data_IF_139450633277
#
_entry.id   IF_139450633277
#
_cell.length_a   1.000
_cell.length_b   1.000
_cell.length_c   1.000
_cell.angle_alpha   90.00
_cell.angle_beta   90.00
_cell.angle_gamma   90.00
#
_symmetry.space_group_name_H-M   'P 1'
#
loop_
_entity.id
_entity.type
_entity.pdbx_description
1 polymer ?
#
# COMPACT_ATOMS: atom_id res chain seq x y z
N UNK A 1 57.55 76.74 -4.96
CA UNK A 1 56.25 77.23 -5.73
C UNK A 1 55.17 76.17 -5.91
N UNK A 2 54.59 76.12 -6.33
CA UNK A 2 53.13 75.59 -6.15
C UNK A 2 53.39 74.21 -7.38
N UNK A 3 52.56 73.12 -7.06
CA UNK A 3 51.54 72.86 -7.62
C UNK A 3 50.97 71.19 -6.84
N UNK A 4 49.97 70.90 -6.70
CA UNK A 4 48.87 69.49 -6.07
C UNK A 4 48.73 69.14 -7.04
N UNK A 5 48.31 67.73 -6.67
CA UNK A 5 47.16 66.48 -6.74
C UNK A 5 47.69 65.39 -6.28
N UNK A 6 47.19 64.56 -5.49
CA UNK A 6 45.61 64.60 -5.68
C UNK A 6 45.18 62.81 -5.86
N UNK A 7 44.31 62.05 -5.00
CA UNK A 7 43.40 60.88 -5.29
C UNK A 7 44.66 59.68 -5.03
N UNK A 8 43.92 58.23 -3.84
CA UNK A 8 42.52 57.90 -3.14
C UNK A 8 42.57 56.96 -2.75
N UNK A 9 42.50 56.67 -1.73
CA UNK A 9 42.65 55.56 -0.85
C UNK A 9 41.24 54.44 -1.51
N UNK A 10 41.83 53.25 -1.93
CA UNK A 10 40.78 52.01 -2.32
C UNK A 10 40.60 51.23 -0.36
N UNK A 11 39.69 51.56 0.36
CA UNK A 11 39.09 50.97 1.27
C UNK A 11 38.51 49.48 0.63
N UNK A 12 38.62 47.84 0.51
CA UNK A 12 37.90 47.24 -0.08
C UNK A 12 37.33 46.70 1.12
N UNK A 13 36.52 46.86 1.50
CA UNK A 13 35.35 46.28 1.88
C UNK A 13 34.92 45.12 1.76
N UNK A 14 35.48 44.01 2.82
CA UNK A 14 34.60 42.83 2.60
C UNK A 14 33.28 42.59 2.96
N UNK A 15 32.65 41.97 2.03
CA UNK A 15 31.37 41.74 2.49
C UNK A 15 30.35 40.44 2.52
N UNK A 16 30.68 40.19 3.44
CA UNK A 16 30.51 38.37 4.08
C UNK A 16 29.19 38.66 3.65
N UNK A 17 27.85 37.79 2.56
CA UNK A 17 27.34 37.46 2.64
C UNK A 17 27.02 35.89 3.00
N UNK A 18 26.03 36.17 4.36
CA UNK A 18 25.80 34.74 5.32
C UNK A 18 24.34 34.47 4.52
N UNK A 19 24.92 32.70 3.71
CA UNK A 19 23.64 32.60 3.21
C UNK A 19 23.56 31.35 4.06
N UNK A 20 22.52 32.10 4.91
CA UNK A 20 21.59 30.51 5.82
C UNK A 20 20.82 30.03 4.78
N UNK A 21 21.60 28.51 5.15
CA UNK A 21 20.62 27.36 4.29
C UNK A 21 19.83 26.89 5.38
N UNK A 22 18.19 27.52 5.07
CA UNK A 22 17.28 26.87 5.72
C UNK A 22 16.78 26.02 4.75
N UNK A 23 17.45 24.85 5.60
CA UNK A 23 16.60 23.36 5.50
C UNK A 23 15.22 23.84 5.26
N UNK A 24 14.04 23.90 4.85
CA UNK A 24 13.01 23.85 4.84
C UNK A 24 12.23 22.65 4.64
N UNK A 25 11.84 21.93 6.14
CA UNK A 25 11.21 20.69 5.96
C UNK A 25 9.82 21.25 5.44
N UNK A 26 10.17 20.01 4.43
CA UNK A 26 9.07 19.91 3.33
C UNK A 26 7.94 19.48 4.51
N UNK A 27 6.91 20.37 3.71
CA UNK A 27 5.21 19.89 4.38
C UNK A 27 5.02 18.74 4.15
N UNK A 28 4.60 17.89 4.98
CA UNK A 28 4.32 16.32 4.78
C UNK A 28 2.82 16.84 3.47
N UNK A 29 2.84 15.68 2.32
CA UNK A 29 1.65 16.02 1.29
C UNK A 29 0.48 15.73 2.26
N UNK A 30 -0.18 17.04 2.45
CA UNK A 30 -1.50 17.42 2.19
C UNK A 30 -2.64 16.26 2.30
N UNK A 31 -2.19 15.09 1.33
CA UNK A 31 -3.46 14.18 1.21
C UNK A 31 -3.14 12.91 1.39
N UNK A 32 -3.52 12.37 2.28
CA UNK A 32 -3.51 10.51 2.62
C UNK A 32 -4.34 9.80 1.53
N UNK A 33 -3.28 8.68 0.51
CA UNK A 33 -4.01 8.35 -0.10
C UNK A 33 -5.06 7.19 0.50
N UNK A 34 -6.07 6.66 -0.36
CA UNK A 34 -6.92 5.90 0.24
C UNK A 34 -6.82 4.96 -0.49
N UNK A 35 -7.10 3.11 -0.32
CA UNK A 35 -7.05 1.87 -0.76
C UNK A 35 -8.27 1.18 -0.95
N UNK A 36 -8.89 0.92 -1.90
CA UNK A 36 -9.79 -0.33 -1.96
C UNK A 36 -9.14 -1.55 -1.85
N UNK A 37 -9.53 -2.59 -1.07
CA UNK A 37 -8.99 -3.55 -1.37
C UNK A 37 -10.18 -4.77 -1.92
N UNK A 38 -10.74 -4.99 -3.11
CA UNK A 38 -11.98 -5.95 -3.23
C UNK A 38 -11.42 -7.52 -3.29
N UNK A 39 -12.20 -8.59 -2.72
CA UNK A 39 -11.92 -9.68 -2.68
C UNK A 39 -12.84 -10.40 -3.67
N UNK A 40 -12.87 -11.08 -4.47
CA UNK A 40 -13.32 -11.97 -5.35
C UNK A 40 -13.64 -13.53 -4.34
N UNK A 41 -14.68 -14.11 -4.29
CA UNK A 41 -14.49 -15.53 -3.72
C UNK A 41 -14.96 -16.22 -4.85
N UNK A 42 -14.30 -17.19 -5.22
CA UNK A 42 -14.87 -18.41 -6.07
C UNK A 42 -14.50 -19.64 -5.77
N UNK A 43 -15.00 -20.43 -7.15
CA UNK A 43 -15.21 -22.37 -6.71
C UNK A 43 -14.44 -22.89 -8.03
N UNK A 44 -14.29 -22.05 -8.85
CA UNK A 44 -14.04 -22.89 -10.10
C UNK A 44 -13.07 -22.30 -10.70
N UNK A 45 -12.99 -23.41 -11.70
CA UNK A 45 -11.05 -22.32 -12.31
C UNK A 45 -11.60 -21.59 -13.63
N UNK A 46 -12.77 -22.03 -13.94
CA UNK A 46 -13.75 -20.91 -15.00
C UNK A 46 -14.17 -19.78 -14.24
N UNK A 47 -14.69 -19.62 -12.95
CA UNK A 47 -14.42 -18.35 -12.55
C UNK A 47 -13.72 -17.50 -12.51
N UNK A 48 -12.72 -18.24 -12.12
CA UNK A 48 -11.21 -17.95 -12.39
C UNK A 48 -10.96 -17.01 -13.62
N UNK A 49 -11.25 -17.73 -14.51
CA UNK A 49 -10.55 -17.30 -15.82
C UNK A 49 -11.48 -16.00 -16.40
N UNK A 50 -12.33 -15.98 -15.94
CA UNK A 50 -13.70 -14.80 -16.42
C UNK A 50 -12.93 -13.81 -15.50
N UNK A 51 -12.85 -14.04 -13.81
CA UNK A 51 -12.49 -12.68 -13.53
C UNK A 51 -11.37 -12.42 -14.32
N UNK A 52 -10.18 -12.86 -14.39
CA UNK A 52 -9.12 -12.51 -15.01
C UNK A 52 -9.61 -11.93 -16.32
N UNK A 53 -10.18 -12.41 -16.94
CA UNK A 53 -10.00 -11.58 -18.19
C UNK A 53 -10.67 -10.31 -18.39
N UNK A 54 -12.03 -10.04 -17.30
CA UNK A 54 -12.30 -8.84 -16.52
C UNK A 54 -11.44 -8.04 -16.33
N UNK A 55 -10.78 -8.18 -15.28
CA UNK A 55 -9.66 -7.84 -14.78
C UNK A 55 -8.80 -6.93 -15.93
N UNK A 56 -8.20 -7.98 -16.48
CA UNK A 56 -7.36 -7.59 -17.88
C UNK A 56 -7.66 -6.77 -18.18
N UNK A 57 -8.84 -7.36 -19.37
CA UNK A 57 -9.46 -6.44 -20.51
C UNK A 57 -10.06 -5.34 -20.06
N UNK A 58 -10.53 -5.28 -18.84
CA UNK A 58 -11.98 -4.14 -18.68
C UNK A 58 -11.57 -3.07 -17.81
N UNK A 59 -10.90 -3.75 -16.21
CA UNK A 59 -11.13 -3.40 -15.12
C UNK A 59 -9.52 -2.07 -15.37
N UNK A 60 -8.48 -3.17 -15.55
CA UNK A 60 -7.26 -2.29 -15.13
C UNK A 60 -7.38 -1.16 -16.94
N UNK A 61 -7.47 -1.22 -17.70
CA UNK A 61 -7.33 -0.10 -18.84
C UNK A 61 -8.30 1.17 -18.20
N UNK A 62 -9.84 0.47 -17.49
CA UNK A 62 -10.47 1.70 -17.33
C UNK A 62 -9.68 2.25 -15.74
N UNK A 63 -9.32 1.96 -15.10
CA UNK A 63 -8.24 2.68 -13.77
C UNK A 63 -7.21 3.51 -14.52
N UNK A 64 -6.89 2.62 -15.36
CA UNK A 64 -5.38 3.41 -16.25
C UNK A 64 -6.16 5.05 -16.76
N UNK A 65 -7.38 4.48 -17.23
CA UNK A 65 -7.83 6.55 -17.65
C UNK A 65 -8.30 7.41 -17.10
N UNK A 66 -8.42 6.51 -15.45
CA UNK A 66 -8.91 7.40 -14.57
C UNK A 66 -7.67 7.43 -13.50
N UNK A 67 -6.50 7.99 -14.39
CA UNK A 67 -5.13 8.03 -13.15
C UNK A 67 -4.59 6.97 -12.42
N UNK A 68 -5.37 5.97 -12.20
CA UNK A 68 -4.77 4.68 -11.72
C UNK A 68 -4.00 3.42 -12.01
N UNK A 69 -2.66 4.24 -12.15
CA UNK A 69 -1.96 2.94 -13.27
C UNK A 69 -1.44 1.55 -12.17
N UNK A 70 -1.35 2.57 -10.76
CA UNK A 70 -0.65 0.97 -9.94
C UNK A 70 -1.74 0.20 -9.43
N UNK A 71 -2.59 -0.49 -10.19
CA UNK A 71 -3.14 -1.49 -9.46
C UNK A 71 -2.94 -2.81 -9.49
N UNK A 72 -2.61 -3.24 -7.80
CA UNK A 72 -2.51 -4.68 -7.85
C UNK A 72 -3.49 -5.86 -8.11
N UNK A 73 -3.41 -7.16 -8.58
CA UNK A 73 -4.01 -8.30 -8.97
C UNK A 73 -3.20 -9.24 -8.61
N UNK A 74 -3.85 -10.16 -7.17
CA UNK A 74 -3.30 -11.10 -6.58
C UNK A 74 -4.01 -12.28 -6.40
N UNK A 75 -3.44 -13.39 -6.11
CA UNK A 75 -4.01 -14.76 -5.52
C UNK A 75 -2.97 -15.60 -4.89
N UNK A 76 -4.08 -16.40 -3.70
CA UNK A 76 -3.40 -16.57 -3.06
C UNK A 76 -2.03 -17.66 -3.34
N UNK A 77 -1.07 -18.30 -2.55
CA UNK A 77 0.03 -19.30 -3.10
C UNK A 77 -0.74 -20.56 -3.12
N UNK A 78 -1.85 -21.09 -2.12
CA UNK A 78 -2.45 -22.02 -2.01
C UNK A 78 -3.94 -22.03 -2.99
N UNK A 79 -4.05 -21.01 -3.73
CA UNK A 79 -5.23 -21.17 -4.38
C UNK A 79 -6.32 -22.77 -5.27
N UNK A 80 -4.90 -23.30 -5.40
CA UNK A 80 -5.00 -24.69 -6.44
C UNK A 80 -5.58 -25.38 -5.65
N UNK A 81 -5.80 -25.28 -4.10
CA UNK A 81 -6.36 -26.11 -3.46
C UNK A 81 -7.16 -25.93 -2.81
N UNK A 82 -7.71 -24.47 -2.50
CA UNK A 82 -8.34 -24.07 -2.06
C UNK A 82 -10.14 -24.45 -2.48
N UNK A 83 -10.91 -24.37 -1.22
CA UNK A 83 -12.36 -24.49 -1.68
C UNK A 83 -13.05 -23.13 -1.98
N UNK A 84 -12.61 -22.04 -1.21
CA UNK A 84 -13.17 -20.68 -1.17
C UNK A 84 -11.39 -20.10 -1.81
N UNK A 85 -11.48 -20.40 -3.28
CA UNK A 85 -10.48 -19.87 -3.87
C UNK A 85 -10.53 -17.92 -4.49
N UNK A 86 -9.77 -17.28 -4.45
CA UNK A 86 -9.62 -15.77 -4.09
C UNK A 86 -8.77 -15.00 -4.99
N UNK A 87 -9.58 -14.04 -5.64
CA UNK A 87 -8.65 -13.07 -6.03
C UNK A 87 -8.65 -11.58 -5.59
N UNK A 88 -7.86 -10.93 -5.15
CA UNK A 88 -7.39 -9.71 -4.06
C UNK A 88 -7.26 -8.60 -5.49
N UNK A 89 -7.71 -7.51 -5.78
CA UNK A 89 -7.38 -6.60 -5.83
C UNK A 89 -7.48 -5.06 -5.83
N UNK A 90 -6.44 -4.62 -5.17
CA UNK A 90 -6.16 -3.81 -4.63
C UNK A 90 -5.76 -1.92 -5.40
N UNK A 91 -6.26 -1.38 -5.38
CA UNK A 91 -6.70 -0.40 -6.38
C UNK A 91 -6.39 1.35 -4.91
N UNK A 92 -5.25 1.61 -5.32
CA UNK A 92 -5.10 3.11 -4.72
C UNK A 92 -5.52 4.07 -5.19
N UNK A 93 -6.04 5.30 -4.41
CA UNK A 93 -6.76 6.51 -4.91
C UNK A 93 -5.78 7.86 -4.23
N UNK A 94 -5.79 8.56 -4.91
CA UNK A 94 -4.86 10.00 -4.25
C UNK A 94 -5.62 10.78 -3.07
N UNK A 95 -7.25 10.35 -2.80
CA UNK A 95 -7.65 11.11 -2.17
C UNK A 95 -9.27 10.33 -1.73
N UNK A 96 -9.66 10.38 -0.52
CA UNK A 96 -11.46 10.63 -0.79
C UNK A 96 -12.13 11.00 -2.10
N UNK A 97 -11.88 11.86 -2.58
CA UNK A 97 -13.04 12.61 -3.51
C UNK A 97 -12.41 11.99 -4.83
N UNK A 98 -11.27 11.92 -5.15
CA UNK A 98 -10.75 10.84 -6.01
C UNK A 98 -11.15 9.62 -6.36
N UNK A 99 -11.53 9.11 -5.04
CA UNK A 99 -12.72 8.12 -5.11
C UNK A 99 -13.89 7.69 -5.42
N UNK A 100 -14.55 9.08 -4.62
CA UNK A 100 -16.01 9.21 -5.44
C UNK A 100 -16.41 9.46 -6.98
N UNK A 101 -15.58 10.08 -7.61
CA UNK A 101 -15.52 10.35 -8.66
C UNK A 101 -14.79 9.33 -9.66
N UNK A 102 -14.29 8.51 -9.12
CA UNK A 102 -14.13 7.14 -10.35
C UNK A 102 -15.18 6.30 -9.99
N UNK A 103 -15.78 6.25 -8.78
CA UNK A 103 -16.80 5.45 -8.64
C UNK A 103 -18.26 6.03 -9.19
N UNK A 104 -18.62 7.43 -9.02
CA UNK A 104 -19.73 7.96 -9.69
C UNK A 104 -19.28 7.79 -11.37
N UNK A 105 -17.96 8.00 -11.94
CA UNK A 105 -18.03 6.96 -13.07
C UNK A 105 -19.24 6.27 -14.16
N UNK A 106 -19.79 7.12 -15.39
CA UNK A 106 -20.51 5.49 -15.83
C UNK A 106 -19.81 4.69 -16.72
N UNK A 107 -20.49 3.07 -16.46
CA UNK A 107 -19.73 2.20 -16.97
C UNK A 107 -19.02 2.13 -18.37
N UNK A 108 -18.09 2.23 -18.30
CA UNK A 108 -17.25 2.50 -19.37
C UNK A 108 -17.84 1.24 -20.93
N UNK A 109 -17.51 1.43 -21.92
CA UNK A 109 -17.84 0.76 -23.02
C UNK A 109 -17.40 -0.40 -22.46
N UNK A 110 -16.22 -0.76 -21.66
CA UNK A 110 -15.78 -2.07 -21.61
C UNK A 110 -16.57 -2.59 -20.76
N UNK A 111 -17.22 -2.11 -19.76
CA UNK A 111 -18.30 -3.08 -19.14
C UNK A 111 -19.30 -3.58 -19.43
N UNK A 112 -19.75 -2.43 -21.23
CA UNK A 112 -21.06 -3.26 -21.51
C UNK A 112 -20.33 -4.25 -22.64
N UNK A 113 -18.90 -4.17 -22.65
CA UNK A 113 -18.42 -5.70 -23.54
C UNK A 113 -18.23 -6.86 -22.56
N UNK A 114 -17.68 -6.63 -21.27
CA UNK A 114 -17.79 -7.70 -20.41
C UNK A 114 -18.63 -8.43 -19.76
N UNK A 115 -19.43 -9.05 -21.09
CA UNK A 115 -20.65 -9.22 -20.84
C UNK A 115 -21.16 -10.53 -20.34
N UNK A 116 -19.73 -11.71 -20.54
CA UNK A 116 -19.65 -12.96 -19.77
C UNK A 116 -19.32 -12.91 -18.20
N UNK A 117 -18.34 -11.53 -17.57
CA UNK A 117 -18.63 -11.07 -16.25
C UNK A 117 -19.82 -10.31 -15.53
N UNK A 118 -20.17 -9.36 -16.45
CA UNK A 118 -21.34 -8.07 -15.72
C UNK A 118 -23.00 -8.93 -16.09
N UNK A 119 -22.66 -9.82 -17.28
CA UNK A 119 -24.09 -10.24 -17.50
C UNK A 119 -24.04 -11.78 -17.37
N UNK A 120 -23.45 -12.38 -16.09
CA UNK A 120 -23.19 -13.57 -16.07
C UNK A 120 -24.68 -14.09 -15.34
N UNK A 121 -25.09 -15.19 -16.26
CA UNK A 121 -25.90 -15.74 -15.62
C UNK A 121 -26.47 -16.28 -14.35
N UNK A 122 -27.84 -16.28 -13.74
CA UNK A 122 -27.95 -16.38 -12.56
C UNK A 122 -27.43 -18.07 -12.03
N UNK A 123 -27.46 -18.93 -12.71
CA UNK A 123 -27.01 -20.17 -12.09
C UNK A 123 -25.32 -20.68 -13.02
N UNK A 124 -24.87 -19.57 -13.31
CA UNK A 124 -23.13 -19.23 -13.91
C UNK A 124 -22.61 -18.58 -13.42
N UNK A 125 -22.37 -17.93 -12.04
CA UNK A 125 -22.21 -16.35 -11.84
C UNK A 125 -20.75 -16.14 -12.21
N UNK A 126 -20.12 -15.58 -12.25
CA UNK A 126 -19.02 -14.91 -12.39
C UNK A 126 -18.24 -14.95 -10.93
N UNK A 127 -18.31 -14.97 -9.79
CA UNK A 127 -17.73 -15.54 -8.97
C UNK A 127 -18.97 -15.83 -7.72
N UNK A 128 -18.79 -16.12 -6.07
CA UNK A 128 -19.79 -16.54 -4.90
C UNK A 128 -19.99 -15.29 -4.59
N UNK A 129 -18.61 -14.61 -3.87
CA UNK A 129 -19.24 -13.24 -3.40
C UNK A 129 -17.67 -12.23 -3.60
N UNK A 130 -18.31 -11.05 -3.43
CA UNK A 130 -17.43 -9.79 -3.30
C UNK A 130 -17.53 -9.26 -2.61
N UNK A 131 -16.35 -9.27 -2.39
CA UNK A 131 -15.97 -7.69 -0.72
C UNK A 131 -15.11 -7.04 -0.49
N UNK A 132 -15.22 -5.87 -0.40
CA UNK A 132 -14.45 -4.59 -0.40
C UNK A 132 -13.94 -3.97 1.24
N UNK A 133 -12.73 -3.86 1.13
CA UNK A 133 -12.42 -3.40 2.48
C UNK A 133 -11.86 -1.67 1.93
N UNK A 134 -11.95 -0.90 2.56
CA UNK A 134 -11.62 0.18 2.34
C UNK A 134 -10.54 0.76 3.20
N UNK A 135 -9.47 1.46 2.70
CA UNK A 135 -8.73 1.63 4.34
C UNK A 135 -7.97 3.33 3.86
N UNK A 136 -7.62 3.84 4.76
CA UNK A 136 -7.09 4.77 5.13
C UNK A 136 -5.65 4.36 5.11
N UNK A 137 -4.74 5.44 4.02
CA UNK A 137 -2.86 5.35 4.16
C UNK A 137 -2.31 5.78 5.30
N UNK A 138 -1.25 4.75 6.14
CA UNK A 138 -0.90 5.61 7.16
C UNK A 138 0.12 7.09 6.80
N UNK A 139 0.24 7.66 7.91
CA UNK A 139 1.06 9.17 7.72
C UNK A 139 2.03 8.96 7.01
N UNK A 140 2.96 7.25 7.72
CA UNK A 140 4.57 7.72 7.63
C UNK A 140 4.63 6.81 5.92
N UNK A 141 3.38 6.70 5.18
CA UNK A 141 3.39 5.84 4.11
C UNK A 141 2.05 6.08 3.29
N UNK A 142 2.09 7.83 3.07
CA UNK A 142 1.02 8.60 3.01
C UNK A 142 0.43 7.66 1.63
N UNK A 143 1.15 7.31 0.56
CA UNK A 143 1.29 6.60 -1.04
C UNK A 143 1.30 5.00 -1.34
N UNK A 144 1.25 4.29 -2.23
CA UNK A 144 1.90 3.19 -2.59
C UNK A 144 3.25 2.67 -3.21
N UNK A 145 3.96 2.21 -3.01
CA UNK A 145 5.23 2.42 -2.89
C UNK A 145 5.45 1.67 -4.19
N UNK A 146 6.34 1.95 -5.21
CA UNK A 146 7.13 0.74 -6.54
C UNK A 146 7.89 -0.16 -5.59
N UNK A 147 7.63 -1.47 -5.68
CA UNK A 147 8.39 -2.63 -5.87
C UNK A 147 9.74 -2.18 -6.21
N UNK A 148 10.94 -2.81 -5.29
CA UNK A 148 12.34 -2.41 -5.24
C UNK A 148 12.96 -3.92 -5.31
N UNK A 149 12.12 -5.21 -5.32
CA UNK A 149 12.50 -6.51 -5.51
C UNK A 149 13.08 -6.45 -7.10
N UNK A 150 14.21 -7.61 -6.68
CA UNK A 150 15.25 -7.87 -7.88
C UNK A 150 14.95 -9.22 -8.63
N UNK A 151 14.10 -10.13 -7.97
CA UNK A 151 14.06 -11.48 -8.03
C UNK A 151 12.77 -11.56 -9.17
N UNK A 152 12.86 -12.88 -9.75
CA UNK A 152 12.27 -13.16 -10.70
C UNK A 152 10.10 -12.74 -10.56
N UNK A 153 9.61 -12.47 -10.82
CA UNK A 153 8.19 -11.61 -10.70
C UNK A 153 7.49 -13.03 -10.33
N UNK A 154 7.46 -14.48 -10.51
CA UNK A 154 6.85 -15.92 -10.35
C UNK A 154 7.25 -16.31 -9.10
N UNK A 155 8.27 -15.86 -8.29
CA UNK A 155 8.96 -16.53 -7.35
C UNK A 155 8.57 -14.90 -6.07
N UNK A 156 8.29 -14.14 -6.39
CA UNK A 156 7.81 -12.93 -5.68
C UNK A 156 6.89 -13.78 -4.51
N UNK A 157 6.79 -13.14 -3.58
CA UNK A 157 5.66 -13.28 -2.38
C UNK A 157 5.32 -11.89 -1.78
N UNK A 158 3.83 -11.63 -2.03
CA UNK A 158 3.66 -10.62 -1.22
C UNK A 158 2.82 -11.13 0.06
N UNK A 159 2.78 -11.00 1.32
CA UNK A 159 2.24 -11.05 2.64
C UNK A 159 1.54 -9.82 2.82
N UNK A 160 -0.21 -10.54 2.64
CA UNK A 160 -1.26 -9.56 3.32
C UNK A 160 -1.28 -9.78 4.69
N UNK A 161 -1.24 -8.96 5.36
CA UNK A 161 -1.56 -9.03 6.84
C UNK A 161 -2.93 -8.12 7.82
N UNK A 162 -3.58 -8.60 8.46
CA UNK A 162 -4.87 -8.09 8.81
C UNK A 162 -4.59 -8.12 10.38
N UNK A 163 -4.65 -7.20 11.02
CA UNK A 163 -4.39 -6.93 12.90
C UNK A 163 -5.73 -6.72 13.60
N UNK A 164 -5.99 -7.35 13.47
CA UNK A 164 -7.50 -6.70 14.66
C UNK A 164 -7.15 -6.39 16.04
N UNK A 165 -7.76 -5.38 16.43
CA UNK A 165 -7.60 -5.80 18.21
C UNK A 165 -9.48 -5.72 18.74
N UNK A 166 -9.35 -5.93 19.84
CA UNK A 166 -10.44 -6.00 20.75
C UNK A 166 -11.27 -4.60 21.32
N UNK A 167 -10.54 -3.65 20.78
CA UNK A 167 -11.23 -2.28 20.74
C UNK A 167 -10.72 -0.71 20.05
N UNK A 168 -11.57 -0.12 19.32
CA UNK A 168 -11.11 1.16 18.95
C UNK A 168 -9.86 1.82 19.57
N UNK A 169 -9.92 2.14 21.08
CA UNK A 169 -8.70 2.46 21.70
C UNK A 169 -7.61 1.37 21.30
N UNK A 170 -7.39 0.32 21.39
CA UNK A 170 -6.08 -0.70 21.32
C UNK A 170 -6.16 -0.80 19.50
N UNK A 171 -6.83 -0.64 18.52
CA UNK A 171 -6.26 -0.37 17.05
C UNK A 171 -6.02 1.13 16.87
N UNK A 172 -6.25 2.10 17.61
CA UNK A 172 -5.81 3.70 17.61
C UNK A 172 -4.25 3.05 18.22
N UNK A 173 -4.41 2.24 18.96
CA UNK A 173 -2.73 2.36 19.75
C UNK A 173 -1.82 1.53 18.74
N UNK A 174 -2.32 0.63 17.98
CA UNK A 174 -1.31 -0.20 17.47
C UNK A 174 -1.30 0.45 15.98
N UNK A 175 -1.86 1.04 15.85
CA UNK A 175 -1.75 2.40 14.43
C UNK A 175 -0.33 3.23 14.36
N UNK A 176 -0.97 3.82 15.92
CA UNK A 176 0.28 5.19 16.62
C UNK A 176 1.41 4.00 16.91
N UNK A 177 1.68 2.81 17.47
CA UNK A 177 2.90 1.74 17.07
C UNK A 177 3.28 1.67 15.76
N UNK A 178 2.35 1.45 14.71
CA UNK A 178 2.85 1.87 13.11
C UNK A 178 3.64 3.08 12.90
N UNK A 179 3.01 4.52 13.29
CA UNK A 179 3.24 5.83 12.25
C UNK A 179 4.67 6.06 13.93
N UNK A 180 3.85 6.31 15.20
CA UNK A 180 4.94 6.97 15.88
C UNK A 180 5.91 6.18 16.98
N UNK A 181 5.20 4.44 16.84
CA UNK A 181 6.29 4.24 17.71
C UNK A 181 7.35 3.36 16.54
N UNK A 182 7.45 3.69 15.51
CA UNK A 182 8.61 3.52 14.63
C UNK A 182 8.42 1.90 14.05
N UNK A 183 7.72 1.33 14.21
CA UNK A 183 7.84 -0.24 13.62
C UNK A 183 7.69 0.09 12.19
N UNK A 184 6.94 1.44 11.00
CA UNK A 184 7.14 1.24 9.82
C UNK A 184 8.57 1.92 9.15
N UNK A 185 9.55 2.58 10.50
CA UNK A 185 10.60 3.06 10.14
C UNK A 185 11.74 1.82 10.28
N UNK A 186 11.61 0.85 11.32
CA UNK A 186 11.95 -0.47 11.38
C UNK A 186 11.84 -1.74 9.47
N UNK A 187 10.68 -1.38 9.73
CA UNK A 187 10.27 -2.45 8.50
C UNK A 187 10.64 -1.66 7.08
N UNK A 188 10.83 -0.58 7.02
CA UNK A 188 11.97 0.40 5.94
C UNK A 188 13.18 -0.13 5.80
N UNK A 189 14.04 0.07 6.92
CA UNK A 189 15.89 -0.24 7.93
C UNK A 189 15.43 -1.56 7.39
N UNK A 190 14.76 -2.76 7.69
CA UNK A 190 14.88 -4.11 7.22
C UNK A 190 14.39 -4.61 5.95
N UNK A 191 14.23 -3.32 5.02
CA UNK A 191 13.61 -4.42 3.87
C UNK A 191 12.72 -5.03 3.48
N UNK A 192 11.77 -4.40 3.87
CA UNK A 192 10.43 -5.34 4.45
C UNK A 192 9.28 -5.16 2.57
N UNK A 193 10.17 -4.00 2.03
CA UNK A 193 9.53 -3.80 0.80
C UNK A 193 8.15 -3.35 0.61
N UNK A 194 7.31 -2.81 1.81
CA UNK A 194 5.99 -2.75 1.83
C UNK A 194 5.44 -2.00 1.23
N UNK A 195 4.38 -2.48 0.08
CA UNK A 195 3.08 -2.10 -0.55
C UNK A 195 2.51 -0.90 -0.09
N UNK A 196 1.76 -0.84 0.80
CA UNK A 196 1.25 -0.48 1.66
C UNK A 196 0.67 -0.51 3.21
N UNK A 197 0.80 0.71 4.01
CA UNK A 197 0.02 0.33 5.45
C UNK A 197 -1.38 1.28 5.77
N UNK A 198 -2.68 0.45 6.28
CA UNK A 198 -3.41 1.29 6.43
C UNK A 198 -4.28 0.88 7.36
N UNK A 199 -5.25 2.24 8.00
CA UNK A 199 -6.01 1.74 8.68
C UNK A 199 -7.70 1.36 8.15
N UNK A 200 -7.93 0.49 8.41
CA UNK A 200 -9.55 0.10 7.94
C UNK A 200 -10.49 0.87 8.22
N UNK A 201 -11.46 1.51 7.46
CA UNK A 201 -11.98 2.60 7.89
C UNK A 201 -13.40 2.16 7.23
N UNK A 202 -14.00 1.02 6.40
CA UNK A 202 -14.74 0.18 6.77
C UNK A 202 -14.58 -0.90 6.12
N UNK A 203 -15.32 -2.35 6.57
CA UNK A 203 -14.82 -3.58 6.10
C UNK A 203 -15.66 -4.93 7.19
N UNK A 204 -15.65 -6.03 6.79
CA UNK A 204 -16.17 -6.68 7.75
C UNK A 204 -15.55 -7.53 8.86
N UNK A 205 -14.48 -6.96 9.46
CA UNK A 205 -13.71 -7.44 10.21
C UNK A 205 -12.72 -6.30 11.02
N UNK A 206 -13.90 -5.64 11.76
CA UNK A 206 -12.75 -4.19 12.42
C UNK A 206 -13.29 -4.36 14.17
N UNK A 207 -12.80 -3.82 14.86
CA UNK A 207 -11.48 -2.88 14.68
C UNK A 207 -10.34 -3.36 13.59
N UNK A 208 -9.39 -2.85 12.91
CA UNK A 208 -7.95 -3.67 12.55
C UNK A 208 -7.46 -2.34 11.42
N UNK A 209 -5.96 -2.69 11.48
CA UNK A 209 -5.39 -2.22 10.15
C UNK A 209 -5.05 -3.28 9.45
N UNK A 210 -4.75 -3.18 8.27
CA UNK A 210 -4.04 -3.75 7.13
C UNK A 210 -2.54 -3.59 6.70
N UNK A 211 -1.85 -4.27 6.46
CA UNK A 211 -0.58 -4.18 5.36
C UNK A 211 -0.24 -4.94 4.89
N UNK A 212 0.68 -4.58 3.42
CA UNK A 212 1.13 -5.59 2.26
C UNK A 212 2.75 -5.67 2.32
N UNK A 213 3.45 -6.55 2.50
CA UNK A 213 5.05 -6.61 2.36
C UNK A 213 5.00 -7.36 1.59
N UNK A 214 6.66 -7.21 0.99
CA UNK A 214 6.67 -8.44 -0.18
C UNK A 214 8.19 -8.47 -0.52
N UNK A 215 8.48 -9.93 -0.84
CA UNK A 215 10.04 -10.47 -0.72
C UNK A 215 10.17 -10.94 -2.31
N UNK A 216 11.38 -11.39 -2.54
CA UNK A 216 11.62 -11.92 -4.02
C UNK A 216 11.38 -13.53 -4.15
N UNK A 217 11.29 -14.03 -2.65
CA UNK A 217 10.72 -15.35 -2.60
C UNK A 217 10.50 -15.62 -1.03
N UNK A 218 9.26 -16.95 -0.93
CA UNK A 218 9.65 -17.32 0.29
C UNK A 218 10.58 -17.37 1.32
N UNK A 219 11.73 -17.98 1.01
CA UNK A 219 13.24 -18.21 1.77
C UNK A 219 13.83 -16.72 2.14
N UNK A 220 13.47 -15.32 1.72
CA UNK A 220 14.22 -14.23 1.61
C UNK A 220 12.87 -13.55 2.38
N UNK A 221 11.51 -13.79 2.43
CA UNK A 221 10.39 -13.69 3.10
C UNK A 221 11.25 -14.28 4.79
N UNK A 222 11.44 -15.03 5.51
CA UNK A 222 11.69 -16.13 6.12
C UNK A 222 12.80 -15.63 7.19
N UNK A 223 13.48 -15.07 6.18
CA UNK A 223 15.22 -14.51 6.72
C UNK A 223 14.21 -13.14 6.94
N UNK A 224 13.91 -12.10 6.53
CA UNK A 224 13.58 -11.05 7.01
C UNK A 224 12.65 -10.95 7.90
N UNK A 225 11.83 -11.89 7.92
CA UNK A 225 10.88 -12.35 9.71
C UNK A 225 11.89 -12.37 10.84
N UNK A 226 12.94 -13.49 10.92
CA UNK A 226 13.87 -13.93 11.34
C UNK A 226 14.49 -12.66 12.21
N UNK A 227 14.99 -12.00 10.99
CA UNK A 227 16.02 -10.37 11.61
C UNK A 227 14.98 -9.74 12.58
N UNK A 228 14.00 -9.83 12.02
CA UNK A 228 12.68 -8.69 12.57
C UNK A 228 12.61 -9.36 14.31
N UNK A 229 12.31 -10.28 14.41
CA UNK A 229 12.20 -11.16 15.53
C UNK A 229 13.15 -10.81 16.51
N UNK A 230 14.51 -10.66 15.78
CA UNK A 230 15.56 -10.53 16.67
C UNK A 230 16.43 -9.08 16.73
N UNK A 231 15.46 -8.57 16.28
CA UNK A 231 16.40 -6.88 16.09
C UNK A 231 15.82 -6.32 17.41
N UNK A 232 17.32 -5.66 17.99
CA UNK A 232 17.16 -4.68 19.33
C UNK A 232 15.86 -3.76 19.35
N UNK A 233 15.65 -3.20 18.68
CA UNK A 233 14.62 -2.23 18.57
C UNK A 233 13.45 -2.54 18.27
N UNK A 234 13.20 -3.73 17.62
CA UNK A 234 11.83 -4.37 17.67
C UNK A 234 11.46 -5.22 19.26
N UNK A 235 12.44 -5.94 19.76
CA UNK A 235 12.27 -6.16 21.01
C UNK A 235 11.86 -5.03 22.49
N UNK A 236 12.58 -3.97 21.88
CA UNK A 236 12.72 -2.78 22.94
C UNK A 236 11.38 -1.95 22.79
N UNK A 237 10.47 -2.09 21.45
CA UNK A 237 9.60 -1.58 21.40
C UNK A 237 7.98 -2.19 21.48
N UNK A 238 8.04 -3.56 21.74
CA UNK A 238 7.05 -4.77 21.41
C UNK A 238 7.14 -4.84 23.17
N UNK A 239 8.36 -4.56 23.49
CA UNK A 239 8.24 -4.98 25.02
C UNK A 239 7.27 -3.35 26.20
N UNK A 240 7.40 -1.94 25.55
CA UNK A 240 6.91 -1.23 26.48
C UNK A 240 5.40 -1.04 26.44
N UNK A 241 5.26 -0.85 27.59
CA UNK A 241 3.48 -1.05 28.07
C UNK A 241 2.54 -0.23 27.76
N UNK A 242 2.32 0.36 26.73
CA UNK A 242 1.99 1.32 25.82
C UNK A 242 1.06 0.70 25.18
N UNK A 243 2.02 -0.51 24.39
CA UNK A 243 1.81 -0.96 23.15
C UNK A 243 1.76 -2.66 23.65
N UNK A 244 1.30 -3.14 24.70
CA UNK A 244 1.28 -4.71 25.17
C UNK A 244 0.33 -4.94 24.71
N UNK A 245 -0.78 -5.98 24.40
CA UNK A 245 -1.81 -6.47 24.17
C UNK A 245 -2.60 -5.48 23.17
N UNK A 246 -2.58 -4.81 22.14
CA UNK A 246 -3.27 -3.95 21.04
C UNK A 246 -3.63 -4.67 19.90
N UNK A 247 -3.40 -6.12 19.45
CA UNK A 247 -3.75 -6.99 18.88
C UNK A 247 -4.25 -8.32 19.20
N UNK A 248 -6.03 -8.54 18.98
CA UNK A 248 -6.23 -9.96 19.55
C UNK A 248 -6.51 -10.88 18.52
N UNK A 249 -6.29 -10.58 17.23
CA UNK A 249 -6.21 -11.66 16.60
C UNK A 249 -5.49 -10.91 14.62
N UNK A 250 -4.87 -12.18 14.11
CA UNK A 250 -3.77 -11.79 13.14
C UNK A 250 -4.39 -12.91 11.79
N UNK A 251 -4.61 -12.34 10.78
CA UNK A 251 -4.91 -13.04 9.67
C UNK A 251 -3.67 -12.30 8.52
N UNK A 252 -2.87 -14.06 8.19
CA UNK A 252 -1.72 -13.82 7.02
C UNK A 252 -1.96 -14.43 5.96
N UNK A 253 -1.59 -13.59 4.87
CA UNK A 253 -2.09 -14.27 3.39
C UNK A 253 -1.20 -14.11 2.13
N UNK A 254 0.02 -15.43 2.30
CA UNK A 254 0.43 -15.18 1.06
C UNK A 254 -0.02 -15.45 -0.59
N UNK A 255 0.55 -14.39 -1.07
CA UNK A 255 -0.20 -13.88 -2.43
C UNK A 255 1.38 -14.02 -3.43
N UNK A 256 0.49 -14.20 -4.69
CA UNK A 256 1.73 -14.15 -5.87
C UNK A 256 0.63 -12.92 -7.07
N UNK A 257 1.88 -12.31 -7.45
CA UNK A 257 0.95 -11.15 -8.24
C UNK A 257 0.45 -11.89 -9.79
N UNK A 258 -0.89 -11.08 -10.18
CA UNK A 258 -1.13 -12.19 -11.37
C UNK A 258 -0.26 -11.59 -12.49
N UNK A 259 0.10 -12.17 -13.90
CA UNK A 259 0.82 -11.63 -14.53
C UNK A 259 0.68 -10.35 -15.52
N UNK A 260 -0.70 -9.75 -15.47
CA UNK A 260 -1.53 -8.75 -16.15
C UNK A 260 -1.28 -7.24 -14.89
N UNK A 261 -0.85 -7.97 -14.05
CA UNK A 261 -1.00 -6.87 -12.56
C UNK A 261 -0.13 -5.85 -12.77
N UNK A 262 -0.32 -4.62 -12.03
CA UNK A 262 0.70 -3.47 -12.21
C UNK A 262 1.56 -3.29 -10.99
N UNK A 263 1.10 -3.88 -9.83
CA UNK A 263 1.99 -4.28 -8.59
C UNK A 263 2.41 -5.84 -8.68
#
# INVERSE_FOLDING_TARGET
MKKTVGVAGIMLAAFFLLLGSHLALAKPPTSSAYFELRVYHMKTSQQEARIDSFLRLHYLPAMRAQNIPHVGVFKPLSNDTATDKKIYVFTPFKSLKHWEQVKAGKPSVAETSASDYTGAAHNAPAYQRQETIFLKAFDLMPAVAASRLQGPRPERVYELRSYESASEKLARNKVQMFNQGGEVKLFSRLGFNAVFYGEVVFGAHMPNLMYMTSFDNMAARDQHWKAFGSDPEWKSLSAKSEYQNNVSHIDIVFLRSASYSAL
#
